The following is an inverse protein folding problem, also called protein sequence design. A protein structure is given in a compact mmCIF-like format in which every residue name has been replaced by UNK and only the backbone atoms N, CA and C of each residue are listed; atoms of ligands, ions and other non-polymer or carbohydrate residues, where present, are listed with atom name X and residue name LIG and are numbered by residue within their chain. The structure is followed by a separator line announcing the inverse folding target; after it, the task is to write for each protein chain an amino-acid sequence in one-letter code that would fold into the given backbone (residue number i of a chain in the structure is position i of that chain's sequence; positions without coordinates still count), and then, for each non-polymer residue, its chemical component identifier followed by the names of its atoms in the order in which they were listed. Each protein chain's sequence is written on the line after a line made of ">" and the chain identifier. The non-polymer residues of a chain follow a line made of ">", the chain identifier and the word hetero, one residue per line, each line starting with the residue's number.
data_IF_826169309168
#
_entry.id   IF_826169309168
#
_cell.length_a   1.000
_cell.length_b   1.000
_cell.length_c   1.000
_cell.angle_alpha   90.00
_cell.angle_beta   90.00
_cell.angle_gamma   90.00
#
_symmetry.space_group_name_H-M   'P 1'
#
loop_
_entity.id
_entity.type
_entity.pdbx_description
1 polymer ?
#
# COMPACT_ATOMS: atom_id res chain seq x y z
N UNK A 1 -25.64 22.44 -20.78
CA UNK A 1 -24.80 21.23 -20.03
C UNK A 1 -23.32 21.63 -20.13
N UNK A 2 -23.18 22.34 -18.55
CA UNK A 2 -21.63 22.60 -18.39
C UNK A 2 -20.75 21.22 -17.92
N UNK A 3 -19.99 20.85 -19.29
CA UNK A 3 -18.92 20.18 -18.40
C UNK A 3 -18.00 20.79 -17.35
N UNK A 4 -18.11 20.06 -16.28
CA UNK A 4 -17.32 20.36 -15.17
C UNK A 4 -16.32 19.12 -15.76
N UNK A 5 -15.13 20.13 -16.29
CA UNK A 5 -13.85 19.79 -16.20
C UNK A 5 -13.25 19.63 -14.61
N UNK A 6 -13.17 18.41 -13.81
CA UNK A 6 -12.63 18.50 -13.03
C UNK A 6 -11.16 18.69 -13.27
N UNK A 7 -10.53 20.00 -12.81
CA UNK A 7 -8.97 20.13 -13.14
C UNK A 7 -8.51 18.48 -12.31
N UNK A 8 -7.69 18.68 -12.73
CA UNK A 8 -6.58 17.88 -12.32
C UNK A 8 -5.51 17.97 -11.17
N UNK A 9 -6.05 17.46 -9.84
CA UNK A 9 -5.38 18.24 -8.84
C UNK A 9 -4.01 17.46 -8.90
N UNK A 10 -3.52 18.93 -8.31
CA UNK A 10 -1.42 17.74 -7.56
C UNK A 10 -1.63 16.98 -6.92
N UNK A 11 -1.01 16.13 -7.57
CA UNK A 11 -0.76 14.92 -6.90
C UNK A 11 0.45 15.27 -5.62
N UNK A 12 -0.01 14.33 -4.61
CA UNK A 12 1.13 14.17 -3.26
C UNK A 12 2.84 13.94 -3.62
N UNK A 13 2.27 12.82 -4.41
CA UNK A 13 4.18 11.96 -4.90
C UNK A 13 4.26 13.10 -5.82
N UNK A 14 4.97 14.12 -5.44
CA UNK A 14 5.93 15.82 -5.94
C UNK A 14 7.62 14.82 -6.17
N UNK A 15 7.38 13.54 -6.79
CA UNK A 15 8.79 13.33 -6.92
C UNK A 15 9.49 13.63 -9.14
N UNK A 16 10.13 14.12 -9.33
CA UNK A 16 10.43 14.60 -10.34
C UNK A 16 11.58 13.45 -11.10
N UNK A 17 11.42 13.20 -12.10
CA UNK A 17 12.72 12.43 -12.61
C UNK A 17 11.82 10.97 -12.66
N UNK A 18 12.88 9.89 -12.75
CA UNK A 18 13.06 8.26 -12.53
C UNK A 18 13.41 7.84 -11.25
N UNK A 19 14.18 8.62 -10.31
CA UNK A 19 14.68 8.18 -8.82
C UNK A 19 14.09 9.39 -7.54
N UNK A 20 14.01 8.27 -6.56
CA UNK A 20 13.13 9.30 -5.50
C UNK A 20 15.00 9.02 -4.16
N UNK A 21 15.73 10.11 -4.07
CA UNK A 21 16.58 10.07 -3.23
C UNK A 21 15.89 10.67 -1.87
N UNK A 22 15.95 8.99 -0.90
CA UNK A 22 15.51 9.30 0.40
C UNK A 22 16.90 9.21 1.70
N UNK A 23 17.03 9.08 3.05
CA UNK A 23 18.24 9.61 3.38
C UNK A 23 18.95 8.32 3.50
N UNK A 24 18.32 7.12 3.23
CA UNK A 24 19.11 5.82 3.24
C UNK A 24 19.19 4.92 1.93
N UNK A 25 18.78 5.64 0.92
CA UNK A 25 18.25 4.96 -0.31
C UNK A 25 17.89 5.71 -1.23
N UNK A 26 18.62 4.87 -2.54
CA UNK A 26 18.04 5.66 -3.57
C UNK A 26 16.89 4.42 -4.50
N UNK A 27 15.75 4.94 -4.62
CA UNK A 27 14.26 4.27 -4.99
C UNK A 27 14.14 4.56 -6.16
N UNK A 28 14.08 3.69 -7.44
CA UNK A 28 13.54 3.63 -8.49
C UNK A 28 12.42 3.86 -8.87
N UNK A 29 12.06 4.61 -9.87
CA UNK A 29 10.75 4.54 -10.20
C UNK A 29 10.87 3.79 -11.96
N UNK A 30 9.82 2.90 -11.76
CA UNK A 30 10.11 1.79 -12.87
C UNK A 30 8.79 2.26 -13.97
N UNK A 31 7.61 2.56 -13.68
CA UNK A 31 6.55 2.65 -13.73
C UNK A 31 5.78 3.70 -13.50
N UNK A 32 4.76 4.57 -14.11
CA UNK A 32 3.96 5.46 -13.62
C UNK A 32 3.09 5.63 -14.90
N UNK A 33 1.50 5.37 -13.28
CA UNK A 33 0.06 5.70 -14.75
C UNK A 33 -0.09 6.79 -14.18
N UNK A 34 -0.66 7.90 -14.22
CA UNK A 34 -1.33 8.97 -14.38
C UNK A 34 -2.59 9.26 -13.81
N UNK A 35 -3.29 8.94 -14.43
CA UNK A 35 -4.76 9.25 -13.53
C UNK A 35 -5.93 7.72 -13.59
N UNK A 36 -6.15 7.40 -12.37
CA UNK A 36 -5.68 7.63 -11.33
C UNK A 36 -3.54 7.54 -10.93
N UNK A 37 -2.96 7.93 -10.15
CA UNK A 37 -1.56 8.04 -9.91
C UNK A 37 -1.32 6.62 -9.35
N UNK A 38 -0.70 5.62 -10.06
CA UNK A 38 -0.23 4.52 -9.79
C UNK A 38 1.07 4.55 -10.68
N UNK A 39 2.19 4.23 -9.46
CA UNK A 39 3.56 4.01 -9.58
C UNK A 39 4.40 2.60 -8.68
N UNK A 40 4.75 2.25 -9.65
CA UNK A 40 5.69 0.65 -9.42
C UNK A 40 7.46 1.24 -9.00
N UNK A 41 7.65 1.05 -7.57
CA UNK A 41 9.19 1.80 -6.95
C UNK A 41 10.03 -0.05 -7.58
N UNK A 42 11.46 0.44 -7.83
CA UNK A 42 12.15 -0.83 -7.24
C UNK A 42 13.37 -0.29 -5.92
N UNK A 43 13.90 -1.16 -5.39
CA UNK A 43 14.64 -0.81 -4.78
C UNK A 43 14.35 -0.11 -3.67
N UNK A 44 12.89 -0.54 -3.11
CA UNK A 44 12.53 0.25 -1.72
C UNK A 44 12.89 0.00 -0.52
N UNK A 45 12.87 -1.53 -0.34
CA UNK A 45 13.27 -1.74 0.67
C UNK A 45 15.07 -3.28 0.21
N UNK A 46 15.66 -3.19 1.44
CA UNK A 46 16.91 -3.95 0.69
C UNK A 46 16.37 -5.35 1.28
N UNK A 47 17.33 -6.55 0.93
CA UNK A 47 16.54 -8.04 0.99
C UNK A 47 16.83 -8.53 2.54
N UNK A 48 17.91 -7.46 3.32
CA UNK A 48 17.94 -7.91 4.33
C UNK A 48 16.48 -7.51 5.28
N UNK A 49 16.25 -5.82 4.81
CA UNK A 49 14.95 -5.50 5.52
C UNK A 49 13.65 -6.29 5.15
N UNK A 50 13.37 -7.41 4.22
CA UNK A 50 12.46 -8.01 3.76
C UNK A 50 12.94 -9.16 4.81
N UNK A 51 13.70 -10.34 4.98
CA UNK A 51 13.55 -11.21 5.30
C UNK A 51 13.44 -10.82 7.22
N UNK A 52 14.01 -9.69 7.25
CA UNK A 52 13.68 -9.22 8.83
C UNK A 52 12.29 -8.70 8.89
N UNK A 53 11.53 -8.50 8.61
CA UNK A 53 10.22 -8.28 8.23
C UNK A 53 9.60 -9.77 8.44
N UNK A 54 9.74 -10.41 7.41
CA UNK A 54 8.83 -11.61 7.27
C UNK A 54 9.25 -12.34 8.72
N UNK A 55 10.38 -12.75 9.24
CA UNK A 55 10.47 -13.48 10.40
C UNK A 55 10.13 -12.79 12.01
N UNK A 56 10.34 -11.30 12.06
CA UNK A 56 9.15 -10.81 13.42
C UNK A 56 8.02 -11.01 13.44
N UNK A 57 7.58 -11.04 11.84
CA UNK A 57 6.32 -11.26 11.71
C UNK A 57 5.81 -12.24 11.94
N UNK A 58 6.08 -13.44 11.44
CA UNK A 58 5.88 -15.00 11.02
C UNK A 58 5.21 -15.61 12.10
N UNK A 59 5.82 -15.52 13.12
CA UNK A 59 4.87 -16.12 14.64
C UNK A 59 3.35 -15.10 15.14
N UNK A 60 3.48 -14.37 14.74
CA UNK A 60 2.72 -13.00 15.21
C UNK A 60 1.55 -13.15 14.59
N UNK A 61 1.53 -13.57 13.18
CA UNK A 61 0.31 -13.15 12.12
C UNK A 61 -1.20 -14.08 12.90
N UNK A 62 -1.94 -13.22 12.61
CA UNK A 62 -3.28 -13.35 12.92
C UNK A 62 -4.26 -13.06 11.66
N UNK A 63 -4.85 -14.38 11.56
CA UNK A 63 -6.23 -13.60 10.47
C UNK A 63 -6.79 -12.73 10.41
N UNK A 64 -6.22 -11.87 9.25
CA UNK A 64 -6.56 -10.36 8.63
C UNK A 64 -8.07 -10.05 9.10
N UNK A 65 -8.52 -9.45 9.40
CA UNK A 65 -9.80 -8.63 9.82
C UNK A 65 -10.01 -7.14 8.66
N UNK A 66 -10.98 -6.85 8.21
CA UNK A 66 -11.63 -6.08 7.16
C UNK A 66 -12.33 -4.75 8.17
N UNK A 67 -12.77 -3.43 7.42
CA UNK A 67 -13.60 -2.74 7.77
C UNK A 67 -13.46 -2.34 9.50
N UNK A 68 -14.37 -1.23 9.97
CA UNK A 68 -14.28 -0.54 11.05
C UNK A 68 -14.61 -1.80 12.00
N UNK A 69 -15.32 -2.99 11.85
CA UNK A 69 -16.07 -3.55 12.57
C UNK A 69 -14.57 -4.51 12.76
N UNK A 70 -13.72 -4.83 12.23
CA UNK A 70 -12.36 -5.63 12.46
C UNK A 70 -13.17 -7.59 11.54
N UNK A 71 -14.09 -7.62 10.94
CA UNK A 71 -14.89 -8.83 11.47
C UNK A 71 -13.81 -9.50 10.26
N UNK A 72 -14.23 -10.90 10.32
CA UNK A 72 -13.46 -11.97 9.26
C UNK A 72 -14.70 -12.35 7.96
N UNK A 73 -14.13 -11.75 7.16
CA UNK A 73 -14.87 -12.32 5.82
C UNK A 73 -14.32 -12.94 4.95
N UNK A 74 -14.87 -13.20 3.62
CA UNK A 74 -14.01 -14.14 2.57
C UNK A 74 -13.34 -13.32 1.78
N UNK A 75 -13.76 -11.87 1.81
CA UNK A 75 -13.05 -10.78 0.99
C UNK A 75 -11.44 -10.88 0.53
N UNK A 76 -11.16 -10.92 2.20
CA UNK A 76 -9.54 -10.71 2.63
C UNK A 76 -9.36 -12.12 3.21
N UNK A 77 -8.14 -13.32 2.53
CA UNK A 77 -8.07 -14.38 3.28
C UNK A 77 -7.11 -14.50 4.02
N UNK A 78 -5.59 -13.51 3.64
CA UNK A 78 -4.73 -13.31 4.55
C UNK A 78 -4.35 -13.46 5.81
N UNK A 79 -3.28 -13.70 6.44
CA UNK A 79 -3.05 -13.43 7.45
C UNK A 79 -2.31 -11.93 8.16
N UNK A 80 -1.91 -11.21 8.87
CA UNK A 80 -1.79 -9.81 9.08
C UNK A 80 -0.97 -9.50 10.63
N UNK A 81 -0.40 -8.89 10.52
CA UNK A 81 0.05 -8.17 12.08
C UNK A 81 0.41 -6.67 11.79
N UNK A 82 0.22 -5.96 12.60
CA UNK A 82 1.02 -4.61 12.70
C UNK A 82 2.53 -4.32 13.28
N UNK A 83 3.64 -4.67 12.55
CA UNK A 83 4.91 -4.11 13.56
C UNK A 83 4.68 -3.28 14.56
N UNK A 84 5.20 -3.64 15.47
CA UNK A 84 5.66 -2.74 16.76
C UNK A 84 7.26 -1.82 16.30
N UNK A 85 7.70 -1.26 17.00
CA UNK A 85 8.56 -0.14 16.71
C UNK A 85 9.76 -0.62 16.94
N UNK A 86 10.55 -0.72 15.95
CA UNK A 86 12.03 -1.22 16.05
C UNK A 86 12.92 0.21 15.14
N UNK A 87 14.06 -0.16 15.50
CA UNK A 87 15.26 0.83 15.11
C UNK A 87 15.10 0.59 12.89
N UNK A 88 14.94 -0.62 13.11
CA UNK A 88 14.62 -0.97 11.24
C UNK A 88 13.36 -0.38 10.84
N UNK A 89 12.09 -0.58 11.75
CA UNK A 89 10.94 -0.54 11.24
C UNK A 89 10.76 1.51 11.29
N UNK A 90 11.61 1.84 12.23
CA UNK A 90 11.38 3.21 12.61
C UNK A 90 12.06 3.91 11.37
N UNK A 91 13.36 3.45 10.40
CA UNK A 91 14.41 3.29 9.47
C UNK A 91 13.56 3.77 7.66
N UNK A 92 12.48 2.55 8.29
CA UNK A 92 11.71 1.80 6.90
C UNK A 92 10.33 2.56 7.23
N UNK A 93 9.92 3.42 8.14
CA UNK A 93 8.79 4.47 8.29
C UNK A 93 9.12 5.49 7.54
N UNK A 94 10.65 5.94 8.58
CA UNK A 94 11.24 7.06 7.92
C UNK A 94 11.22 7.74 6.07
N UNK A 95 11.93 6.27 5.30
CA UNK A 95 11.61 6.07 4.02
C UNK A 95 10.48 6.06 3.41
N UNK A 96 9.58 5.50 3.98
CA UNK A 96 8.08 5.53 3.44
C UNK A 96 7.60 7.04 3.76
N UNK A 97 8.03 7.61 4.52
CA UNK A 97 7.45 9.12 4.57
C UNK A 97 7.93 10.06 3.22
N UNK A 98 8.84 9.80 3.42
CA UNK A 98 9.59 10.98 2.01
C UNK A 98 9.41 10.05 0.92
N UNK A 99 9.32 8.77 0.47
CA UNK A 99 8.28 8.32 -0.82
C UNK A 99 7.05 8.73 -0.90
N UNK A 100 6.32 8.69 0.26
CA UNK A 100 4.59 9.08 -0.11
C UNK A 100 4.57 11.12 0.28
N UNK A 101 5.78 11.52 0.10
CA UNK A 101 5.73 12.65 0.63
C UNK A 101 4.63 13.16 1.58
N UNK A 102 4.58 12.20 2.44
CA UNK A 102 3.60 12.46 3.89
C UNK A 102 4.05 12.47 4.95
N UNK A 103 3.75 13.04 5.96
CA UNK A 103 4.58 13.05 7.37
C UNK A 103 3.86 11.59 8.01
N UNK A 104 5.15 10.81 8.99
CA UNK A 104 4.30 9.25 9.15
C UNK A 104 3.75 8.99 10.12
N UNK A 105 3.43 10.08 11.01
CA UNK A 105 2.00 10.75 11.77
C UNK A 105 1.08 10.45 11.29
N UNK A 106 0.80 10.37 9.57
CA UNK A 106 -0.79 10.23 9.02
C UNK A 106 -0.62 8.72 8.85
N UNK A 107 0.35 7.92 9.30
CA UNK A 107 0.06 6.50 8.62
C UNK A 107 -0.60 5.68 9.89
N UNK A 108 -1.04 4.59 9.18
CA UNK A 108 -2.26 3.77 9.84
C UNK A 108 -1.47 2.95 10.90
N UNK A 109 0.13 2.85 10.88
CA UNK A 109 1.18 1.64 11.08
C UNK A 109 1.81 0.34 10.06
N UNK A 110 2.84 0.39 9.64
CA UNK A 110 3.38 -0.54 9.14
C UNK A 110 3.01 -2.08 9.70
N UNK A 111 2.07 -2.57 8.82
CA UNK A 111 1.32 -3.89 8.56
C UNK A 111 1.78 -5.11 7.60
N UNK A 112 2.41 -6.00 7.85
CA UNK A 112 2.80 -7.34 7.36
C UNK A 112 1.88 -7.99 7.14
N UNK A 113 1.66 -8.93 5.78
CA UNK A 113 0.54 -9.74 5.74
C UNK A 113 1.19 -10.66 4.52
N UNK A 114 0.92 -11.90 4.53
CA UNK A 114 1.36 -13.34 4.40
C UNK A 114 0.05 -13.53 3.59
N UNK A 115 0.01 -14.17 2.41
CA UNK A 115 -1.28 -15.14 1.90
C UNK A 115 -0.52 -16.61 1.19
N UNK A 116 -0.92 -17.66 1.58
CA UNK A 116 -0.50 -18.83 1.35
C UNK A 116 -1.46 -19.28 -0.35
N UNK A 117 -0.82 -20.23 -0.62
CA UNK A 117 -1.85 -20.85 -1.82
C UNK A 117 -3.51 -21.00 -1.83
N UNK A 118 -3.85 -20.55 -2.65
CA UNK A 118 -5.38 -19.98 -2.73
C UNK A 118 -5.71 -19.02 -1.79
N UNK A 119 -4.73 -18.25 -1.13
CA UNK A 119 -5.52 -17.20 -0.48
C UNK A 119 -5.51 -15.74 -1.57
N UNK A 120 -6.01 -14.83 -1.61
CA UNK A 120 -6.36 -13.67 -2.37
C UNK A 120 -7.12 -12.52 -0.96
N UNK A 121 -7.09 -11.25 -2.28
CA UNK A 121 -8.00 -10.29 -1.83
C UNK A 121 -8.54 -9.34 -2.24
N UNK A 122 -9.90 -9.76 -2.79
CA UNK A 122 -10.85 -9.75 -3.60
C UNK A 122 -10.90 -8.54 -4.10
N UNK A 123 -11.44 -7.71 -4.90
CA UNK A 123 -11.66 -6.14 -5.47
C UNK A 123 -12.13 -5.53 -4.43
N UNK A 124 -11.30 -4.51 -4.02
CA UNK A 124 -11.75 -3.83 -3.14
C UNK A 124 -11.14 -2.03 -3.14
N UNK A 125 -11.44 -1.22 -2.43
CA UNK A 125 -10.52 0.35 -2.27
C UNK A 125 -10.38 0.12 -0.64
N UNK A 126 -8.83 0.64 -1.01
CA UNK A 126 -8.09 1.42 0.73
C UNK A 126 -8.80 2.53 1.41
N UNK A 127 -10.06 3.42 0.61
CA UNK A 127 -10.48 4.24 1.50
C UNK A 127 -11.81 3.71 2.38
N UNK A 128 -12.11 4.53 3.33
CA UNK A 128 -13.44 4.09 4.06
C UNK A 128 -14.80 4.52 3.11
N UNK A 129 -15.93 4.00 3.25
CA UNK A 129 -16.95 4.58 2.65
C UNK A 129 -17.29 5.88 3.26
N UNK A 130 -17.83 6.91 2.86
CA UNK A 130 -18.46 7.80 3.46
C UNK A 130 -19.58 7.86 4.42
N UNK A 131 -20.31 6.81 5.11
CA UNK A 131 -21.17 6.70 5.77
C UNK A 131 -20.40 5.45 7.16
N UNK A 132 -19.18 5.43 6.71
CA UNK A 132 -18.07 4.94 8.10
C UNK A 132 -17.57 6.14 8.52
N UNK A 133 -17.69 6.00 10.27
CA UNK A 133 -17.11 6.95 10.88
C UNK A 133 -15.39 7.18 10.74
N UNK A 134 -14.47 6.42 10.24
CA UNK A 134 -13.02 6.14 10.14
C UNK A 134 -13.09 7.32 8.71
N UNK A 135 -13.99 7.60 7.76
CA UNK A 135 -14.28 8.67 6.65
C UNK A 135 -13.59 10.22 7.18
N UNK A 136 -13.84 10.26 8.33
CA UNK A 136 -13.72 11.88 9.21
C UNK A 136 -12.03 11.75 9.24
N UNK A 137 -11.35 11.20 8.82
CA UNK A 137 -9.88 11.15 9.13
C UNK A 137 -9.62 10.12 7.28
N UNK A 138 -10.08 9.79 6.45
CA UNK A 138 -10.13 8.94 5.81
C UNK A 138 -8.64 8.81 4.98
N UNK A 139 -8.34 7.51 4.51
CA UNK A 139 -7.10 7.23 3.69
C UNK A 139 -6.85 8.07 2.48
N UNK A 140 -6.11 8.45 1.78
CA UNK A 140 -5.42 9.06 0.91
C UNK A 140 -4.18 8.42 -0.26
N UNK A 141 -3.46 7.50 0.36
CA UNK A 141 -2.63 6.71 -0.43
C UNK A 141 -2.32 5.61 0.35
N UNK A 142 -1.56 4.58 -0.69
CA UNK A 142 -1.40 3.36 -0.01
C UNK A 142 0.20 3.26 -0.48
N UNK A 143 0.99 2.60 -0.23
CA UNK A 143 2.25 1.82 -0.47
C UNK A 143 2.18 0.35 -0.20
N UNK A 144 2.06 -0.40 -1.03
CA UNK A 144 2.33 -2.01 -1.16
C UNK A 144 3.68 -2.23 -1.43
N UNK A 145 4.40 -2.94 -0.75
CA UNK A 145 5.70 -3.46 -0.69
C UNK A 145 5.72 -4.88 -0.95
N UNK A 146 6.55 -5.14 -1.52
CA UNK A 146 6.99 -6.81 -1.72
C UNK A 146 7.98 -7.37 -0.96
N UNK A 147 7.84 -8.22 -0.24
CA UNK A 147 9.20 -8.88 0.86
C UNK A 147 9.78 -9.82 0.13
N UNK A 148 9.27 -10.81 -1.03
CA UNK A 148 9.89 -11.87 -1.53
C UNK A 148 9.23 -11.69 -2.94
N UNK A 149 9.61 -12.64 -3.51
CA UNK A 149 9.33 -13.26 -5.20
C UNK A 149 8.23 -14.28 -4.57
N UNK A 150 7.06 -14.34 -6.00
CA UNK A 150 6.39 -15.39 -5.54
C UNK A 150 6.01 -16.20 -6.99
N UNK A 151 6.40 -17.43 -7.00
CA UNK A 151 6.06 -18.23 -8.04
C UNK A 151 4.97 -18.29 -8.75
N UNK A 152 4.35 -17.98 -8.68
CA UNK A 152 2.71 -18.23 -8.88
C UNK A 152 1.52 -17.14 -8.98
N UNK A 153 1.35 -16.44 -9.46
CA UNK A 153 -0.10 -15.43 -8.81
C UNK A 153 0.02 -14.32 -7.86
N UNK A 154 -0.62 -14.13 -7.10
CA UNK A 154 -0.19 -13.13 -5.95
C UNK A 154 -0.30 -11.48 -7.18
N UNK A 155 -0.08 -11.56 -7.84
CA UNK A 155 -0.04 -9.76 -8.61
C UNK A 155 -1.15 -9.11 -7.83
N UNK A 156 -0.65 -7.42 -7.67
CA UNK A 156 -1.29 -6.82 -7.29
C UNK A 156 -1.90 -5.99 -8.55
N UNK A 157 -3.36 -6.22 -8.83
CA UNK A 157 -3.91 -5.70 -9.71
C UNK A 157 -5.04 -4.51 -10.36
N UNK A 158 -4.85 -3.77 -11.05
CA UNK A 158 -5.87 -2.70 -10.59
C UNK A 158 -7.28 -2.96 -12.14
N UNK A 159 -7.94 -3.46 -11.79
CA UNK A 159 -9.20 -4.18 -13.21
C UNK A 159 -8.92 -3.18 -14.01
N UNK A 160 -9.81 -1.75 -13.57
CA UNK A 160 -10.04 -0.71 -14.50
C UNK A 160 -9.07 0.42 -14.83
N UNK A 161 -7.63 -0.19 -14.85
CA UNK A 161 -6.44 0.55 -15.46
C UNK A 161 -5.74 -0.42 -16.71
N UNK A 162 -6.43 -2.26 -16.58
CA UNK A 162 -5.81 -3.12 -17.01
C UNK A 162 -4.49 -3.09 -16.32
N UNK A 163 -3.87 -2.80 -15.38
CA UNK A 163 -2.67 -2.82 -14.86
C UNK A 163 -2.63 -4.23 -13.67
N UNK A 164 -1.35 -4.80 -14.07
CA UNK A 164 -1.00 -6.01 -13.04
C UNK A 164 0.39 -5.49 -12.25
N UNK A 165 0.92 -5.71 -11.33
CA UNK A 165 1.93 -5.61 -10.84
C UNK A 165 2.48 -6.96 -10.13
N UNK A 166 3.61 -7.17 -11.24
CA UNK A 166 4.15 -8.49 -10.08
C UNK A 166 4.84 -8.57 -8.95
N UNK A 167 4.72 -9.14 -8.03
CA UNK A 167 5.15 -9.07 -6.58
C UNK A 167 6.88 -9.75 -7.17
N UNK A 168 7.89 -9.09 -6.73
CA UNK A 168 9.26 -8.94 -6.36
C UNK A 168 9.92 -8.60 -5.46
N UNK A 169 10.70 -8.87 -4.96
CA UNK A 169 11.51 -8.93 -3.44
C UNK A 169 11.81 -6.89 -3.20
N UNK A 170 11.70 -6.27 -2.34
CA UNK A 170 12.08 -4.88 -2.52
C UNK A 170 11.72 -4.24 -3.22
N UNK A 171 10.46 -4.31 -4.27
CA UNK A 171 9.82 -3.64 -5.20
C UNK A 171 8.59 -3.66 -4.23
N UNK A 172 7.63 -2.28 -4.83
CA UNK A 172 6.54 -1.97 -4.75
C UNK A 172 5.65 -1.05 -5.04
N UNK A 173 4.26 -1.03 -5.16
CA UNK A 173 3.37 -0.03 -6.02
C UNK A 173 2.65 1.04 -4.76
N UNK A 174 3.01 1.78 -5.57
CA UNK A 174 2.24 3.42 -4.50
C UNK A 174 0.94 3.92 -5.44
N UNK A 175 0.21 4.36 -4.54
CA UNK A 175 -1.29 5.08 -5.62
C UNK A 175 -1.84 5.51 -4.66
N UNK A 176 -2.24 6.87 -5.25
CA UNK A 176 -3.42 7.56 -4.43
C UNK A 176 -5.06 7.52 -4.86
N UNK A 177 -5.53 7.77 -4.22
CA UNK A 177 -7.02 8.08 -4.50
C UNK A 177 -7.79 8.83 -3.86
N UNK A 178 -7.30 10.18 -3.35
CA UNK A 178 -8.07 11.55 -2.91
C UNK A 178 -7.74 12.50 -3.92
N UNK A 179 -9.05 13.06 -3.64
CA UNK A 179 -8.89 14.62 -4.41
C UNK A 179 -8.97 15.96 -3.30
N UNK A 180 -8.52 16.96 -3.51
CA UNK A 180 -8.85 18.10 -2.78
C UNK A 180 -10.35 18.09 -1.87
N UNK A 181 -11.14 18.47 -3.00
CA UNK A 181 -12.79 18.21 -2.96
C UNK A 181 -13.06 16.83 -2.01
N UNK A 182 -12.26 16.19 -1.91
CA UNK A 182 -12.52 15.43 -0.85
C UNK A 182 -13.43 13.94 -1.54
N UNK A 183 -13.73 14.42 -3.06
CA UNK A 183 -13.81 12.98 -3.84
C UNK A 183 -13.02 12.30 -3.99
N UNK A 184 -12.76 10.50 -3.84
CA UNK A 184 -11.85 9.62 -4.02
C UNK A 184 -11.98 9.13 -5.30
N UNK A 185 -10.82 8.99 -5.96
CA UNK A 185 -10.78 7.91 -7.28
C UNK A 185 -11.04 6.40 -7.46
N UNK A 186 -12.09 6.43 -7.39
CA UNK A 186 -12.97 5.08 -7.85
C UNK A 186 -12.13 4.25 -8.78
N UNK A 187 -11.20 4.72 -9.34
CA UNK A 187 -10.37 4.19 -10.96
C UNK A 187 -9.34 3.45 -9.84
N UNK A 188 -8.82 3.85 -8.76
CA UNK A 188 -8.18 2.58 -7.98
C UNK A 188 -8.57 1.23 -7.01
N UNK A 189 -9.90 1.31 -7.63
CA UNK A 189 -10.12 -0.26 -7.35
C UNK A 189 -8.74 -1.23 -7.24
N UNK A 190 -8.90 -2.64 -7.08
CA UNK A 190 -7.73 -2.95 -7.09
C UNK A 190 -8.06 -4.36 -6.11
N UNK A 191 -7.16 -5.52 -6.70
CA UNK A 191 -7.02 -6.62 -5.71
C UNK A 191 -6.03 -6.97 -6.05
N UNK A 192 -5.23 -7.81 -4.88
CA UNK A 192 -4.50 -9.14 -4.72
C UNK A 192 -4.95 -10.19 -5.09
N UNK A 193 -4.13 -10.96 -6.53
CA UNK A 193 -4.59 -12.15 -7.29
C UNK A 193 -4.55 -13.53 -6.06
N UNK A 194 -5.01 -14.33 -6.55
CA UNK A 194 -4.96 -15.76 -5.67
C UNK A 194 -3.30 -16.10 -5.79
N UNK A 195 -2.35 -16.01 -4.89
CA UNK A 195 -1.23 -17.03 -4.71
C UNK A 195 -1.69 -18.61 -5.48
N UNK A 196 -0.80 -19.20 -6.29
CA UNK A 196 -1.06 -20.42 -6.82
C UNK A 196 0.41 -20.89 -6.02
N UNK A 197 1.46 -20.86 -6.66
CA UNK A 197 2.44 -21.33 -5.88
C UNK A 197 3.24 -20.70 -5.45
N UNK A 198 3.83 -21.25 -4.23
CA UNK A 198 4.77 -20.41 -3.22
C UNK A 198 4.05 -19.34 -1.93
N UNK A 199 4.05 -18.07 -1.30
CA UNK A 199 3.52 -17.71 -0.37
C UNK A 199 3.88 -16.05 -0.96
N UNK A 200 3.46 -15.33 -0.82
CA UNK A 200 2.87 -13.73 -0.61
C UNK A 200 3.06 -13.17 0.89
N UNK A 201 4.59 -12.38 0.87
CA UNK A 201 4.24 -11.86 1.72
C UNK A 201 4.48 -10.14 1.54
N UNK A 202 3.95 -9.19 2.33
CA UNK A 202 4.04 -7.98 1.44
C UNK A 202 3.67 -7.48 3.17
N UNK A 203 4.89 -5.76 3.15
CA UNK A 203 4.19 -4.43 3.93
C UNK A 203 3.50 -3.47 3.41
N UNK A 204 2.77 -3.19 4.30
CA UNK A 204 1.67 -2.32 3.98
C UNK A 204 1.20 -0.75 4.62
N UNK A 205 1.35 0.23 4.10
CA UNK A 205 1.56 1.50 4.37
C UNK A 205 0.30 2.00 4.13
N UNK A 206 -0.77 2.95 4.65
CA UNK A 206 -1.50 3.69 4.13
C UNK A 206 -1.40 4.82 5.03
N UNK A 207 -1.77 6.03 4.13
CA UNK A 207 -1.26 7.39 5.01
C UNK A 207 -3.13 7.89 5.05
N UNK A 208 -3.28 9.15 5.95
CA UNK A 208 -4.62 9.23 5.88
C UNK A 208 -4.17 11.11 5.49
N UNK A 209 -5.42 11.44 5.63
CA UNK A 209 -5.48 13.10 5.70
C UNK A 209 -5.26 13.63 6.33
N UNK A 210 -5.17 13.41 7.71
CA UNK A 210 -4.42 14.28 8.96
C UNK A 210 -3.85 12.89 10.28
N UNK A 211 -2.81 13.61 11.22
CA UNK A 211 -2.94 13.18 12.17
C UNK A 211 -3.37 11.96 12.66
N UNK A 212 -3.14 10.76 12.42
CA UNK A 212 -3.76 9.32 13.01
C UNK A 212 -2.83 8.28 14.20
N UNK A 213 -1.62 8.63 14.69
CA UNK A 213 -0.78 8.41 15.25
C UNK A 213 -0.67 9.58 16.49
N UNK A 214 -1.01 9.12 18.01
CA UNK A 214 -0.12 9.59 18.90
C UNK A 214 0.87 9.91 19.11
N UNK A 215 1.85 10.31 19.14
CA UNK A 215 3.60 10.74 19.64
C UNK A 215 3.69 10.38 20.75
#
# INVERSE_FOLDING_TARGET
>A
MKMHTTEKEQTIFDHAGNRIKTDNREIRILARYEEPLVVVLGNVLSDDECDELIEHSRERLQRSKIGEDRSLNSIRTSSGVFCEQTETITRIEKRISQIMNIPIEHGDGLQVLRYTPGQEYKPHYDFFAETSRASMNNRISTLVMYLNDVEQGGETVFPLLNLSVFPAKGMAVYFEYFYQNHELNKSTLHAGTQVIHGEKWVATMWMRRQNFRVS
#
